data_IF_859448974061
#
_entry.id   IF_859448974061
#
_cell.length_a   1.000
_cell.length_b   1.000
_cell.length_c   1.000
_cell.angle_alpha   90.00
_cell.angle_beta   90.00
_cell.angle_gamma   90.00
#
_symmetry.space_group_name_H-M   'P 1'
#
loop_
_entity.id
_entity.type
_entity.pdbx_description
1 polymer ?
#
# COMPACT_ATOMS: atom_id res chain seq x y z
N UNK A 1 -9.32 -18.42 -14.30
CA UNK A 1 -8.61 -19.03 -13.08
C UNK A 1 -7.85 -17.75 -12.20
N UNK A 2 -8.23 -17.79 -11.08
CA UNK A 2 -7.38 -17.00 -10.38
C UNK A 2 -6.08 -16.74 -10.01
N UNK A 3 -5.26 -15.63 -10.49
CA UNK A 3 -3.64 -15.54 -10.59
C UNK A 3 -3.26 -15.17 -9.00
N UNK A 4 -3.29 -16.02 -7.60
CA UNK A 4 -3.15 -15.40 -6.30
C UNK A 4 -1.85 -14.62 -6.38
N UNK A 5 -1.28 -14.59 -7.13
CA UNK A 5 0.38 -13.80 -6.94
C UNK A 5 0.31 -13.09 -7.40
N UNK A 6 -0.74 -12.49 -8.49
CA UNK A 6 -0.94 -11.35 -9.69
C UNK A 6 -0.58 -9.72 -8.30
N UNK A 7 0.10 -8.68 -8.37
CA UNK A 7 0.40 -7.84 -7.66
C UNK A 7 -0.91 -7.17 -7.61
N UNK A 8 -2.08 -6.76 -7.67
CA UNK A 8 -3.34 -6.73 -7.61
C UNK A 8 -3.79 -7.10 -6.61
N UNK A 9 -3.81 -8.69 -6.34
CA UNK A 9 -4.73 -9.05 -5.23
C UNK A 9 -4.06 -9.43 -4.07
N UNK A 10 -2.09 -9.21 -4.41
CA UNK A 10 -1.18 -9.39 -3.13
C UNK A 10 -1.60 -7.64 -2.45
N UNK A 11 -1.56 -6.31 -3.30
CA UNK A 11 -1.87 -5.32 -3.17
C UNK A 11 -3.14 -5.26 -2.45
N UNK A 12 -4.21 -5.71 -2.66
CA UNK A 12 -5.74 -5.90 -2.08
C UNK A 12 -6.28 -6.29 -0.77
N UNK A 13 -5.13 -7.82 -0.81
CA UNK A 13 -4.82 -8.53 0.47
C UNK A 13 -4.12 -7.25 1.80
N UNK A 14 -3.04 -6.96 1.34
CA UNK A 14 -2.13 -6.10 2.11
C UNK A 14 -3.47 -5.06 2.71
N UNK A 15 -3.90 -4.13 2.00
CA UNK A 15 -5.08 -3.54 2.38
C UNK A 15 -6.12 -4.00 3.34
N UNK A 16 -6.19 -4.73 3.45
CA UNK A 16 -7.27 -5.98 4.09
C UNK A 16 -6.95 -5.73 5.53
N UNK A 17 -5.56 -6.78 5.44
CA UNK A 17 -4.17 -6.64 6.65
C UNK A 17 -4.78 -5.44 7.37
N UNK A 18 -4.33 -4.43 6.58
CA UNK A 18 -4.18 -3.08 7.47
C UNK A 18 -5.69 -2.21 7.93
N UNK A 19 -6.63 -3.02 6.95
CA UNK A 19 -8.09 -2.63 7.80
C UNK A 19 -8.60 -3.32 9.10
N UNK A 20 -7.75 -4.73 9.08
CA UNK A 20 -7.89 -5.24 10.27
C UNK A 20 -6.80 -5.23 11.33
N UNK A 21 -6.03 -3.90 11.14
CA UNK A 21 -4.79 -3.87 12.26
C UNK A 21 -3.77 -4.77 12.45
N UNK A 22 -3.67 -5.82 11.42
CA UNK A 22 -2.09 -6.80 11.13
C UNK A 22 -1.57 -6.11 10.28
N UNK A 23 -0.50 -4.91 10.93
CA UNK A 23 0.67 -5.01 10.15
C UNK A 23 1.82 -5.59 9.15
N UNK A 24 2.02 -7.01 9.95
CA UNK A 24 3.17 -7.73 9.82
C UNK A 24 2.33 -8.35 8.28
N UNK A 25 1.27 -9.43 8.26
CA UNK A 25 0.74 -9.60 7.22
C UNK A 25 0.54 -8.86 6.09
N UNK A 26 0.01 -7.58 6.43
CA UNK A 26 0.11 -6.22 5.45
C UNK A 26 1.53 -6.19 4.54
N UNK A 27 1.89 -6.12 5.82
CA UNK A 27 4.04 -5.81 5.32
C UNK A 27 4.22 -7.25 4.29
N UNK A 28 3.87 -7.91 4.55
CA UNK A 28 4.38 -9.60 4.07
C UNK A 28 3.27 -9.48 2.51
N UNK A 29 2.57 -9.21 2.28
CA UNK A 29 1.76 -8.92 1.34
C UNK A 29 1.73 -8.03 0.47
N UNK A 30 2.41 -6.88 1.12
CA UNK A 30 2.45 -5.67 -0.23
C UNK A 30 3.88 -5.86 -0.14
N UNK A 31 4.96 -6.34 0.19
CA UNK A 31 6.05 -6.48 -0.51
C UNK A 31 6.47 -7.48 -1.39
N UNK A 32 5.26 -8.75 -1.42
CA UNK A 32 5.36 -9.78 -2.48
C UNK A 32 4.92 -9.14 -3.72
N UNK A 33 4.17 -8.14 -3.48
CA UNK A 33 3.02 -7.24 -4.82
C UNK A 33 4.25 -6.32 -5.03
N UNK A 34 5.21 -5.67 -4.44
CA UNK A 34 6.00 -5.11 -4.84
C UNK A 34 7.31 -5.89 -5.66
N UNK A 35 7.57 -6.81 -5.34
CA UNK A 35 8.66 -7.69 -6.26
C UNK A 35 8.03 -8.24 -7.34
N UNK A 36 6.37 -8.59 -7.37
CA UNK A 36 6.08 -9.16 -8.77
C UNK A 36 5.29 -8.15 -9.47
N UNK A 37 5.24 -6.57 -8.98
CA UNK A 37 5.27 -5.74 -9.63
C UNK A 37 6.30 -5.13 -11.04
N UNK A 38 5.48 -5.08 -12.43
CA UNK A 38 6.40 -4.92 -13.49
C UNK A 38 6.22 -3.47 -13.98
N UNK A 39 5.28 -2.58 -12.99
CA UNK A 39 4.70 -1.22 -13.64
C UNK A 39 5.09 0.29 -12.72
N UNK A 40 5.92 1.20 -12.60
CA UNK A 40 5.68 2.12 -11.65
C UNK A 40 4.32 2.54 -10.56
N UNK A 41 3.65 2.46 -11.49
CA UNK A 41 2.29 2.73 -10.81
C UNK A 41 1.96 1.98 -9.78
N UNK A 42 2.21 0.47 -10.41
CA UNK A 42 1.83 -0.43 -9.30
C UNK A 42 2.61 -0.51 -8.14
N UNK A 43 3.94 -0.23 -8.68
CA UNK A 43 4.84 -0.24 -7.35
C UNK A 43 4.62 0.50 -6.33
N UNK A 44 4.33 1.97 -7.01
CA UNK A 44 4.20 3.17 -6.46
C UNK A 44 3.06 3.02 -5.27
N UNK A 45 1.67 2.33 -5.35
CA UNK A 45 0.91 2.39 -4.61
C UNK A 45 0.90 1.18 -3.61
N UNK A 46 1.92 0.38 -3.56
CA UNK A 46 2.43 -0.93 -2.83
C UNK A 46 3.29 -0.46 -2.07
N UNK A 47 4.16 0.57 -2.45
CA UNK A 47 4.92 1.31 -1.61
C UNK A 47 4.60 1.81 -0.57
N UNK A 48 3.14 2.94 -1.25
CA UNK A 48 2.50 3.48 -0.26
C UNK A 48 2.19 2.76 1.03
N UNK A 49 1.38 2.07 0.53
CA UNK A 49 0.90 0.89 1.72
C UNK A 49 1.42 0.63 2.42
N UNK A 50 2.75 0.01 2.15
CA UNK A 50 3.73 -0.40 2.70
C UNK A 50 4.62 0.63 4.06
N UNK A 51 4.44 1.62 3.60
CA UNK A 51 4.19 2.61 4.43
C UNK A 51 3.57 3.07 6.01
N UNK A 52 2.20 2.56 5.13
CA UNK A 52 1.25 2.67 6.34
C UNK A 52 1.26 1.59 7.15
N UNK A 53 1.81 0.37 6.38
CA UNK A 53 1.61 -0.51 7.55
C UNK A 53 2.95 -0.37 8.47
N UNK A 54 3.95 0.07 8.03
CA UNK A 54 5.64 0.40 8.95
C UNK A 54 4.94 1.29 10.00
N UNK A 55 3.95 2.34 9.32
CA UNK A 55 3.59 3.37 10.92
C UNK A 55 2.63 2.48 11.72
N UNK A 56 1.62 1.66 11.26
CA UNK A 56 0.84 0.86 12.29
C UNK A 56 2.04 0.05 13.11
N UNK A 57 3.10 -0.65 12.60
CA UNK A 57 4.10 -1.32 13.33
C UNK A 57 4.93 -0.78 14.38
N UNK A 58 5.32 1.16 14.01
CA UNK A 58 6.10 1.69 14.90
C UNK A 58 7.03 2.30 14.53
N UNK A 59 7.42 1.23 12.97
CA UNK A 59 8.71 1.66 12.30
C UNK A 59 8.45 2.87 11.58
N UNK A 60 8.84 3.95 12.05
CA UNK A 60 7.95 5.58 11.54
C UNK A 60 9.24 5.67 10.27
N UNK A 61 10.43 5.85 10.87
CA UNK A 61 11.50 5.89 10.14
C UNK A 61 11.57 5.80 8.81
N UNK A 62 11.29 4.10 8.68
CA UNK A 62 11.19 2.99 7.60
C UNK A 62 9.94 3.49 6.90
N UNK A 63 8.76 3.73 7.55
CA UNK A 63 7.60 3.97 6.99
C UNK A 63 7.96 5.77 5.91
N UNK A 64 8.75 6.72 6.43
CA UNK A 64 9.10 7.34 5.66
C UNK A 64 10.15 7.41 4.49
N UNK A 65 10.71 6.46 4.62
CA UNK A 65 11.58 6.00 3.69
C UNK A 65 10.42 5.39 2.22
N UNK A 66 9.55 4.53 2.38
CA UNK A 66 8.60 4.27 2.05
C UNK A 66 7.37 5.61 0.69
N UNK A 67 6.99 6.41 1.97
CA UNK A 67 6.75 7.69 1.46
C UNK A 67 7.41 8.02 0.68
N UNK A 68 8.77 8.49 0.69
CA UNK A 68 9.59 9.30 -0.01
C UNK A 68 10.10 8.50 -1.86
N UNK A 69 9.88 7.17 -1.45
CA UNK A 69 10.18 6.30 -2.79
C UNK A 69 8.88 6.14 -3.55
N UNK A 70 7.62 6.11 -2.76
CA UNK A 70 5.75 6.23 -3.38
C UNK A 70 6.16 7.58 -4.19
N UNK A 71 6.55 8.51 -3.49
CA UNK A 71 6.64 10.15 -4.09
C UNK A 71 7.02 9.60 -6.00
N UNK A 72 8.45 9.67 -5.48
CA UNK A 72 9.60 9.14 -6.75
C UNK A 72 8.79 8.28 -8.14
N UNK A 73 7.61 7.72 -7.51
CA UNK A 73 7.18 6.16 -8.38
C UNK A 73 5.62 6.35 -9.22
N UNK A 74 5.44 7.80 -8.10
CA UNK A 74 4.06 8.01 -7.89
C UNK A 74 3.83 8.64 -9.36
N UNK A 75 3.00 8.15 -10.75
CA UNK A 75 2.34 8.53 -11.41
C UNK A 75 1.26 9.00 -11.29
N UNK A 76 0.21 8.27 -10.18
CA UNK A 76 -0.96 8.77 -10.19
C UNK A 76 -0.76 10.27 -9.23
N UNK A 77 -1.79 11.69 -9.32
CA UNK A 77 -1.69 12.09 -8.35
C UNK A 77 -2.08 12.08 -6.58
N UNK A 78 -2.76 11.17 -6.58
CA UNK A 78 -3.59 10.65 -5.24
C UNK A 78 -3.00 9.97 -4.41
N UNK A 79 -1.51 9.30 -4.94
CA UNK A 79 -0.35 8.49 -4.63
C UNK A 79 0.47 9.77 -4.06
N UNK A 80 0.52 10.36 -4.81
CA UNK A 80 1.86 11.59 -4.30
C UNK A 80 1.12 12.12 -3.12
N UNK A 81 -0.37 12.64 -3.54
CA UNK A 81 -0.90 13.30 -1.95
C UNK A 81 -1.27 12.52 -0.97
N UNK A 82 -1.37 11.17 -0.84
CA UNK A 82 -1.03 10.03 0.48
C UNK A 82 0.05 10.13 1.05
N UNK A 83 1.26 9.97 0.07
CA UNK A 83 2.57 10.06 0.51
C UNK A 83 3.08 11.08 1.00
N UNK A 84 2.71 12.53 0.52
CA UNK A 84 2.65 13.45 1.43
C UNK A 84 2.51 14.05 2.45
N UNK A 85 1.27 13.34 2.59
CA UNK A 85 0.40 13.39 4.06
C UNK A 85 0.66 12.36 5.28
N UNK A 86 1.35 11.23 4.38
CA UNK A 86 2.33 10.29 5.21
C UNK A 86 3.51 10.44 5.97
N UNK A 87 3.93 11.64 5.19
CA UNK A 87 5.33 12.29 5.22
C UNK A 87 5.41 12.88 6.86
N UNK A 88 4.40 13.96 6.64
CA UNK A 88 3.60 14.97 7.50
C UNK A 88 3.13 14.16 8.98
N UNK A 89 2.59 12.90 9.12
CA UNK A 89 1.81 12.83 10.17
C UNK A 89 1.62 10.98 9.76
N UNK A 90 1.76 10.77 10.78
CA UNK A 90 1.88 9.00 10.82
C UNK A 90 0.65 8.30 10.31
N UNK A 91 0.17 7.17 9.69
CA UNK A 91 -0.68 6.72 9.66
C UNK A 91 -1.06 5.73 11.04
N UNK A 92 -2.06 6.03 11.58
CA UNK A 92 -2.36 5.38 12.60
C UNK A 92 -3.79 4.62 12.75
N UNK A 93 -4.43 3.94 13.62
CA UNK A 93 -5.61 2.93 13.37
C UNK A 93 -6.59 3.35 13.04
N UNK A 94 -6.76 4.63 13.73
CA UNK A 94 -8.27 5.47 13.24
C UNK A 94 -8.26 5.90 11.67
N UNK A 95 -6.78 5.79 10.80
CA UNK A 95 -7.02 5.92 9.51
C UNK A 95 -7.54 4.65 8.61
N UNK A 96 -6.14 3.78 9.67
CA UNK A 96 -6.68 2.15 9.37
C UNK A 96 -8.15 1.32 9.00
N UNK A 97 -8.66 1.64 10.04
CA UNK A 97 -10.31 1.70 10.45
C UNK A 97 -10.99 1.99 9.28
N UNK A 98 -10.81 3.54 8.76
CA UNK A 98 -11.61 4.22 7.72
C UNK A 98 -11.03 3.82 6.12
N UNK A 99 -9.86 2.84 6.31
CA UNK A 99 -9.88 2.27 4.55
C UNK A 99 -10.85 1.73 4.17
N UNK A 100 -12.23 2.77 3.08
CA UNK A 100 -12.48 2.22 2.63
C UNK A 100 -11.84 1.60 1.05
N UNK A 101 -11.82 -0.29 1.10
CA UNK A 101 -11.02 -0.79 -0.01
C UNK A 101 -12.59 -1.04 -0.58
N UNK A 102 -12.54 0.22 -1.97
CA UNK A 102 -13.23 -0.22 -3.07
C UNK A 102 -12.80 -1.80 -3.93
N UNK A 103 -14.07 -2.63 -3.94
CA UNK A 103 -13.97 -3.65 -4.71
C UNK A 103 -14.85 -3.51 -5.77
N UNK A 104 -14.62 -2.43 -6.65
CA UNK A 104 -15.47 -1.94 -7.71
C UNK A 104 -14.59 -1.49 -9.02
N UNK A 105 -12.95 -1.73 -8.69
CA UNK A 105 -12.20 -1.31 -9.53
C UNK A 105 -10.95 -3.07 -9.62
N UNK A 106 -11.73 -4.13 -9.09
CA UNK A 106 -10.65 -5.38 -9.25
C UNK A 106 -11.25 -5.83 -11.03
N UNK A 107 -11.53 -4.90 -12.17
CA UNK A 107 -12.22 -5.52 -13.41
C UNK A 107 -11.44 -5.24 -14.37
N UNK A 108 -10.92 -6.23 -15.07
CA UNK A 108 -10.17 -6.56 -16.39
C UNK A 108 -10.11 -5.35 -17.47
N UNK A 109 -8.41 -5.59 -17.76
CA UNK A 109 -8.58 -5.11 -18.83
C UNK A 109 -7.67 -6.69 -19.83
N UNK A 110 -8.91 -7.03 -20.56
CA UNK A 110 -7.93 -7.78 -21.66
C UNK A 110 -7.17 -7.57 -22.55
#
# INVERSE_FOLDING_TARGET
RLRPEEPRWLHLGGLLALSCRDPDEAERLLRKAQRNARLPARTSRSTLALGWALDLAGRRQEARICYKEALVLAVAPEVREAARAGLRRRFGHAAAHALAIDFQHADFFG
#
